data_IF_822856803523
#
_entry.id   IF_822856803523
#
_cell.length_a   1.000
_cell.length_b   1.000
_cell.length_c   1.000
_cell.angle_alpha   90.00
_cell.angle_beta   90.00
_cell.angle_gamma   90.00
#
_symmetry.space_group_name_H-M   'P 1'
#
loop_
_entity.id
_entity.type
_entity.pdbx_description
1 polymer ?
#
# COMPACT_ATOMS: atom_id res chain seq x y z
N UNK A 1 2.56 -37.06 -8.53
CA UNK A 1 2.45 -35.99 -8.17
C UNK A 1 2.29 -35.03 -7.06
N UNK A 2 3.02 -34.10 -6.76
CA UNK A 2 3.07 -32.72 -5.95
C UNK A 2 1.76 -31.19 -6.17
N UNK A 3 1.30 -31.62 -5.21
CA UNK A 3 0.27 -30.67 -5.52
C UNK A 3 0.53 -29.52 -4.84
N UNK A 4 0.21 -28.14 -5.28
CA UNK A 4 0.23 -26.84 -4.57
C UNK A 4 -0.68 -26.25 -4.43
N UNK A 5 -0.98 -25.42 -3.38
CA UNK A 5 -2.43 -24.60 -2.96
C UNK A 5 -2.20 -23.28 -3.20
N UNK A 6 -1.22 -23.31 -3.21
CA UNK A 6 -0.68 -21.54 -3.37
C UNK A 6 1.18 -21.12 -3.87
N UNK A 7 1.21 -19.54 -4.14
CA UNK A 7 2.64 -19.74 -4.05
C UNK A 7 2.76 -18.28 -2.80
N UNK A 8 3.56 -17.68 -2.49
CA UNK A 8 4.22 -16.79 -1.39
C UNK A 8 5.21 -16.14 -2.25
N UNK A 9 5.23 -14.89 -2.15
CA UNK A 9 6.29 -14.27 -3.25
C UNK A 9 6.79 -13.04 -2.29
N UNK A 10 8.45 -12.58 -2.37
CA UNK A 10 8.67 -11.23 -1.47
C UNK A 10 9.78 -10.65 -2.23
N UNK A 11 9.47 -10.25 -3.38
CA UNK A 11 10.94 -9.55 -4.33
C UNK A 11 10.10 -8.13 -4.96
N UNK A 12 11.14 -6.87 -5.11
CA UNK A 12 10.70 -6.18 -6.19
C UNK A 12 12.04 -5.35 -5.96
N UNK A 13 12.86 -5.43 -4.47
CA UNK A 13 13.92 -4.60 -4.56
C UNK A 13 15.09 -3.52 -5.71
N UNK A 14 15.36 -5.42 -6.58
CA UNK A 14 16.08 -5.13 -7.69
C UNK A 14 15.58 -4.21 -8.74
N UNK A 15 14.26 -4.17 -8.68
CA UNK A 15 13.30 -3.03 -9.69
C UNK A 15 12.51 -1.95 -9.33
N UNK A 16 12.96 -1.37 -8.12
CA UNK A 16 12.73 -0.30 -7.50
C UNK A 16 12.39 0.83 -8.70
N UNK A 17 14.06 1.17 -9.71
CA UNK A 17 13.86 1.77 -11.05
C UNK A 17 12.95 1.60 -11.93
N UNK A 18 12.51 0.50 -12.00
CA UNK A 18 11.84 0.09 -13.45
C UNK A 18 9.82 -0.89 -12.93
N UNK A 19 9.72 0.00 -11.86
CA UNK A 19 8.15 0.23 -11.79
C UNK A 19 7.12 0.46 -12.44
N UNK A 20 7.34 0.60 -13.61
CA UNK A 20 6.23 0.82 -14.85
C UNK A 20 6.53 -0.58 -16.07
N UNK A 21 7.85 -0.76 -15.91
CA UNK A 21 8.23 -2.83 -16.71
C UNK A 21 7.77 -3.41 -15.73
N UNK A 22 7.47 -3.32 -14.31
CA UNK A 22 7.28 -4.34 -13.13
C UNK A 22 5.84 -4.50 -13.53
N UNK A 23 4.86 -3.60 -13.42
CA UNK A 23 3.61 -3.91 -13.87
C UNK A 23 3.21 -4.90 -14.94
N UNK A 24 3.90 -5.16 -15.69
CA UNK A 24 3.73 -5.90 -16.97
C UNK A 24 4.20 -7.35 -16.43
N UNK A 25 5.74 -7.53 -15.89
CA UNK A 25 6.30 -8.85 -15.58
C UNK A 25 5.69 -9.98 -14.26
N UNK A 26 5.65 -8.54 -13.45
CA UNK A 26 4.90 -9.23 -12.02
C UNK A 26 3.61 -10.57 -12.04
N UNK A 27 2.84 -9.69 -13.14
CA UNK A 27 1.25 -10.08 -13.62
C UNK A 27 1.30 -11.18 -14.52
N UNK A 28 2.48 -11.11 -15.38
CA UNK A 28 2.76 -12.09 -16.38
C UNK A 28 3.55 -13.14 -16.01
N UNK A 29 4.20 -12.99 -14.70
CA UNK A 29 4.98 -14.70 -14.41
C UNK A 29 4.27 -14.40 -13.63
N UNK A 30 3.34 -14.31 -12.51
CA UNK A 30 1.71 -15.03 -12.07
C UNK A 30 0.81 -16.25 -12.90
N UNK A 31 0.81 -15.02 -14.39
CA UNK A 31 -0.17 -15.45 -15.25
C UNK A 31 0.65 -17.10 -16.08
N UNK A 32 1.83 -17.27 -16.21
CA UNK A 32 2.87 -18.03 -16.67
C UNK A 32 2.92 -19.34 -15.76
N UNK A 33 3.13 -19.18 -14.28
CA UNK A 33 3.30 -20.04 -13.30
C UNK A 33 1.75 -20.65 -12.90
N UNK A 34 0.66 -20.09 -13.20
CA UNK A 34 -0.70 -20.27 -13.62
C UNK A 34 -1.09 -21.41 -14.67
N UNK A 35 -0.56 -21.16 -15.92
CA UNK A 35 -0.54 -21.44 -17.12
C UNK A 35 0.40 -23.13 -16.80
N UNK A 36 1.49 -22.93 -16.65
CA UNK A 36 2.27 -24.60 -16.84
C UNK A 36 1.90 -25.33 -15.42
N UNK A 37 1.49 -25.14 -14.32
CA UNK A 37 0.97 -25.63 -13.30
C UNK A 37 -0.48 -26.29 -14.03
N UNK A 38 -1.11 -25.50 -14.90
CA UNK A 38 -2.73 -26.33 -14.86
C UNK A 38 -3.51 -26.38 -14.32
N UNK A 39 -3.80 -25.84 -13.11
CA UNK A 39 -4.38 -26.14 -11.54
C UNK A 39 -5.25 -25.06 -12.03
N UNK A 40 -5.63 -24.03 -12.76
CA UNK A 40 -6.75 -22.58 -13.05
C UNK A 40 -5.60 -21.57 -11.86
N UNK A 41 -6.52 -20.93 -11.47
CA UNK A 41 -5.49 -19.19 -10.88
C UNK A 41 -5.53 -19.83 -9.17
N UNK A 42 -4.77 -20.37 -9.27
CA UNK A 42 -4.24 -20.90 -7.62
C UNK A 42 -3.87 -20.03 -6.77
N UNK A 43 -3.80 -19.50 -5.27
CA UNK A 43 -3.61 -18.45 -4.65
C UNK A 43 -2.25 -17.69 -4.78
N UNK A 44 -2.04 -16.78 -5.21
CA UNK A 44 -1.20 -16.35 -5.03
C UNK A 44 -0.53 -14.69 -3.94
N UNK A 45 0.04 -14.79 -3.19
CA UNK A 45 0.45 -14.22 -2.26
C UNK A 45 1.67 -13.48 -2.21
N UNK A 46 1.46 -12.09 -1.93
CA UNK A 46 2.97 -11.26 -2.62
C UNK A 46 2.91 -10.33 -1.49
N UNK A 47 4.16 -9.66 -1.03
CA UNK A 47 4.74 -8.77 -0.11
C UNK A 47 5.03 -7.55 -0.98
N UNK A 48 4.19 -6.40 -0.52
CA UNK A 48 4.75 -4.56 -0.99
C UNK A 48 5.97 -4.32 0.16
N UNK A 49 6.70 -3.90 -0.98
CA UNK A 49 8.26 -3.95 -0.21
C UNK A 49 7.93 -2.87 1.08
N UNK A 50 8.56 -3.39 1.98
CA UNK A 50 9.42 -2.68 3.26
C UNK A 50 9.68 -1.10 3.24
N UNK A 51 9.99 -0.54 4.33
CA UNK A 51 10.28 0.90 4.19
C UNK A 51 12.09 0.26 3.69
N UNK A 52 12.63 1.67 2.97
CA UNK A 52 14.10 1.42 3.10
C UNK A 52 14.52 2.81 3.11
N UNK A 53 15.92 3.08 3.19
CA UNK A 53 16.31 4.27 3.08
C UNK A 53 15.89 5.61 3.94
N UNK A 54 17.04 6.83 3.72
CA UNK A 54 16.47 7.80 4.58
C UNK A 54 15.27 8.47 4.76
N UNK A 55 14.57 8.59 5.83
CA UNK A 55 13.39 9.66 5.74
C UNK A 55 13.63 10.72 4.83
N UNK A 56 12.93 11.83 3.95
CA UNK A 56 13.24 12.58 3.32
C UNK A 56 12.21 13.97 4.09
N UNK A 57 12.85 14.94 4.72
CA UNK A 57 11.88 16.39 5.26
C UNK A 57 11.05 16.96 4.37
N UNK A 58 11.08 16.69 3.57
CA UNK A 58 9.78 17.33 2.00
C UNK A 58 9.36 16.05 1.36
N UNK A 59 8.29 16.49 0.44
CA UNK A 59 7.87 15.54 -0.56
C UNK A 59 8.50 15.32 -1.76
N UNK A 60 8.73 14.20 -2.25
CA UNK A 60 9.73 14.41 -3.42
C UNK A 60 8.83 12.76 -4.03
N UNK A 61 9.43 12.96 -5.12
CA UNK A 61 9.46 11.52 -6.40
C UNK A 61 9.75 10.35 -5.69
N UNK A 62 9.80 9.24 -5.88
CA UNK A 62 10.00 7.67 -5.41
C UNK A 62 10.01 6.33 -5.96
N UNK A 63 10.75 6.32 -6.29
CA UNK A 63 11.28 5.05 -7.24
C UNK A 63 10.43 4.01 -6.52
N UNK A 64 10.78 3.88 -5.20
CA UNK A 64 10.18 2.88 -4.18
C UNK A 64 8.76 3.01 -4.23
N UNK A 65 7.96 4.33 -4.20
CA UNK A 65 6.58 4.19 -3.46
C UNK A 65 6.01 3.47 -5.48
N UNK A 66 6.14 4.27 -6.36
CA UNK A 66 5.91 3.66 -7.52
C UNK A 66 5.77 2.22 -8.10
N UNK A 67 7.21 1.82 -7.63
CA UNK A 67 7.62 0.08 -7.18
C UNK A 67 6.11 -0.74 -6.44
N UNK A 68 6.21 0.19 -5.14
CA UNK A 68 5.40 -0.58 -4.36
C UNK A 68 3.53 -0.48 -4.49
N UNK A 69 3.38 1.25 -5.82
CA UNK A 69 2.19 1.16 -6.68
C UNK A 69 1.55 -0.13 -7.40
N UNK A 70 3.26 -0.50 -8.05
CA UNK A 70 2.96 -1.65 -9.27
C UNK A 70 2.64 -2.67 -8.37
N UNK A 71 3.46 -3.38 -7.74
CA UNK A 71 2.50 -3.73 -6.56
C UNK A 71 1.59 -4.71 -6.10
N UNK A 72 1.07 -3.49 -5.62
CA UNK A 72 -0.78 -3.00 -5.82
C UNK A 72 -1.23 -3.14 -6.75
N UNK A 73 -0.88 -2.67 -7.79
CA UNK A 73 -1.72 -3.36 -9.32
C UNK A 73 -2.01 -4.01 -9.04
N UNK A 74 -0.91 -5.13 -9.08
CA UNK A 74 -0.92 -6.48 -9.26
C UNK A 74 -2.25 -7.48 -8.76
N UNK A 75 -2.63 -6.56 -7.67
CA UNK A 75 -4.22 -7.68 -7.50
C UNK A 75 -5.00 -7.48 -8.14
N UNK A 76 -4.96 -6.44 -8.99
CA UNK A 76 -5.91 -6.93 -10.37
C UNK A 76 -5.95 -8.32 -10.50
N UNK A 77 -5.49 -9.42 -10.39
CA UNK A 77 -5.15 -10.37 -10.91
C UNK A 77 -6.06 -10.86 -10.04
N UNK A 78 -7.17 -12.36 -10.37
CA UNK A 78 -7.88 -12.92 -9.46
C UNK A 78 -7.23 -13.92 -8.29
N UNK A 79 -7.13 -14.08 -7.25
CA UNK A 79 -7.29 -15.13 -6.44
C UNK A 79 -6.10 -14.01 -6.06
N UNK A 80 -5.62 -12.94 -5.49
CA UNK A 80 -3.94 -12.51 -5.51
C UNK A 80 -4.87 -12.10 -4.19
N UNK A 81 -3.60 -11.73 -3.37
CA UNK A 81 -3.70 -10.74 -2.17
C UNK A 81 -2.24 -10.39 -1.47
N UNK A 82 -1.91 -9.01 -1.17
CA UNK A 82 -1.10 -8.37 -0.82
C UNK A 82 -0.96 -8.30 0.73
N UNK A 83 0.14 -8.81 1.43
CA UNK A 83 0.82 -8.11 2.81
C UNK A 83 1.73 -6.72 2.49
N UNK A 84 1.30 -5.99 3.22
CA UNK A 84 2.10 -4.65 3.36
C UNK A 84 3.02 -5.32 4.16
N UNK A 85 4.53 -4.30 3.77
CA UNK A 85 5.64 -4.06 5.03
C UNK A 85 5.70 -2.86 5.64
N UNK A 86 5.22 -2.13 4.81
CA UNK A 86 5.71 -0.66 4.81
C UNK A 86 6.18 0.06 6.20
N UNK A 87 5.17 -0.32 7.17
CA UNK A 87 5.52 -0.04 8.31
C UNK A 87 6.50 -0.50 9.38
N UNK A 88 7.22 -1.85 8.74
CA UNK A 88 8.10 -3.04 9.31
C UNK A 88 9.81 -2.94 8.72
N UNK A 89 9.88 -1.75 8.12
CA UNK A 89 11.59 -1.66 7.63
C UNK A 89 12.00 -0.62 7.99
N UNK A 90 13.20 -1.04 8.03
CA UNK A 90 14.86 -0.01 8.46
C UNK A 90 15.15 0.73 7.56
N UNK A 91 15.33 2.31 7.87
CA UNK A 91 16.30 3.17 6.82
C UNK A 91 17.73 2.70 6.28
N UNK A 92 18.41 2.12 6.97
CA UNK A 92 19.81 1.33 7.04
C UNK A 92 20.03 0.22 6.50
N UNK A 93 19.16 -0.47 6.40
CA UNK A 93 19.09 -2.05 6.07
C UNK A 93 17.59 -2.69 5.27
N UNK A 94 18.08 -3.12 4.44
CA UNK A 94 16.92 -3.47 2.95
C UNK A 94 16.31 -4.53 3.86
N UNK A 95 16.45 -5.02 4.39
CA UNK A 95 15.98 -6.69 5.15
C UNK A 95 14.96 -6.42 6.17
N UNK A 96 14.01 -5.88 6.40
CA UNK A 96 13.37 -6.14 7.16
C UNK A 96 13.35 -6.93 8.96
N UNK A 97 13.90 -6.67 9.49
CA UNK A 97 14.36 -7.74 10.91
C UNK A 97 12.71 -8.79 11.44
N UNK A 98 11.36 -7.62 10.93
CA UNK A 98 10.44 -8.23 11.52
C UNK A 98 9.96 -9.11 10.64
N UNK A 99 10.44 -9.94 10.62
CA UNK A 99 9.26 -11.24 8.95
C UNK A 99 8.80 -11.56 9.57
N UNK A 100 8.10 -12.21 11.26
CA UNK A 100 7.31 -12.41 11.61
C UNK A 100 6.22 -11.82 11.49
N UNK A 101 5.90 -10.58 11.04
CA UNK A 101 5.09 -9.49 10.86
C UNK A 101 4.39 -9.79 9.53
N UNK A 102 5.30 -10.19 8.57
CA UNK A 102 5.54 -10.43 6.85
C UNK A 102 4.61 -11.75 7.31
N UNK A 103 5.26 -12.40 7.52
CA UNK A 103 4.61 -13.92 7.59
C UNK A 103 3.18 -14.08 7.91
N UNK A 104 2.78 -12.98 9.18
CA UNK A 104 1.53 -13.14 9.60
C UNK A 104 0.34 -13.04 8.90
N UNK A 105 0.86 -11.40 8.13
CA UNK A 105 -0.10 -10.49 6.98
C UNK A 105 0.08 -11.58 5.67
N UNK A 106 1.00 -12.24 5.34
CA UNK A 106 0.68 -13.49 4.78
C UNK A 106 -0.41 -14.62 4.58
N UNK A 107 -0.09 -15.07 5.81
CA UNK A 107 -1.07 -15.94 5.92
C UNK A 107 -2.47 -15.76 6.30
N UNK A 108 -3.05 -14.19 7.16
CA UNK A 108 -4.21 -13.57 7.10
C UNK A 108 -4.61 -13.59 5.66
N UNK A 109 -3.89 -13.28 4.81
CA UNK A 109 -4.42 -13.03 3.07
C UNK A 109 -4.64 -15.08 2.84
N UNK A 110 -4.23 -15.60 2.98
CA UNK A 110 -4.56 -17.06 2.87
C UNK A 110 -6.03 -17.35 3.94
N UNK A 111 -5.57 -17.61 5.00
CA UNK A 111 -6.93 -17.93 5.80
C UNK A 111 -8.47 -17.52 5.65
N UNK A 112 -8.06 -15.64 5.05
CA UNK A 112 -9.60 -15.11 4.58
C UNK A 112 -9.76 -15.03 3.23
N UNK A 113 -8.95 -14.82 2.36
CA UNK A 113 -9.20 -15.56 0.86
C UNK A 113 -8.93 -17.02 0.36
N UNK A 114 -8.08 -17.81 0.85
CA UNK A 114 -8.27 -19.04 0.64
C UNK A 114 -8.91 -20.25 1.05
N UNK A 115 -9.06 -19.56 2.45
CA UNK A 115 -9.95 -20.90 3.47
C UNK A 115 -10.92 -20.20 4.19
N UNK A 116 -11.42 -19.19 3.46
CA UNK A 116 -12.69 -18.42 4.19
C UNK A 116 -13.24 -18.34 5.35
N UNK A 117 -11.86 -17.99 6.12
CA UNK A 117 -12.14 -17.75 7.85
C UNK A 117 -12.16 -16.33 8.11
N UNK A 118 -13.57 -16.12 9.04
CA UNK A 118 -13.77 -14.74 9.57
C UNK A 118 -12.59 -14.35 10.15
N UNK A 119 -11.58 -14.00 9.22
CA UNK A 119 -10.30 -12.39 9.90
C UNK A 119 -10.22 -11.69 8.92
N UNK A 120 -10.20 -10.50 9.77
CA UNK A 120 -9.71 -9.40 8.68
C UNK A 120 -8.02 -9.38 8.50
N UNK A 121 -8.35 -9.70 7.19
CA UNK A 121 -6.88 -10.09 6.30
C UNK A 121 -6.52 -8.53 5.02
N UNK A 122 -7.28 -7.40 5.39
CA UNK A 122 -6.84 -6.47 4.37
C UNK A 122 -7.20 -4.86 5.51
N UNK A 123 -6.32 -4.23 5.28
CA UNK A 123 -5.74 -3.08 5.66
C UNK A 123 -6.89 -1.96 5.19
N UNK A 124 -6.71 -1.04 5.48
CA UNK A 124 -7.70 0.15 4.97
C UNK A 124 -7.12 0.40 3.64
N UNK A 125 -8.35 0.82 2.77
CA UNK A 125 -7.61 0.94 1.49
C UNK A 125 -8.52 2.06 0.46
N UNK A 126 -7.93 2.99 0.20
CA UNK A 126 -8.77 4.35 -0.96
C UNK A 126 -9.74 3.77 -1.60
N UNK A 127 -10.81 4.27 -1.52
CA UNK A 127 -11.64 4.51 -2.88
C UNK A 127 -12.57 5.21 -3.28
N UNK A 128 -11.91 6.80 -2.83
CA UNK A 128 -12.69 7.78 -3.27
C UNK A 128 -12.08 9.20 -2.33
N UNK A 129 -12.23 10.39 -3.08
CA UNK A 129 -12.21 11.35 -2.35
C UNK A 129 -12.81 12.42 -2.98
N UNK A 130 -13.37 14.08 -2.11
CA UNK A 130 -14.40 14.87 -2.09
C UNK A 130 -13.37 16.20 -2.06
N UNK A 131 -13.65 17.32 -2.55
CA UNK A 131 -12.67 18.39 -2.56
C UNK A 131 -14.26 19.92 -2.01
N UNK A 132 -14.15 19.79 -1.27
CA UNK A 132 -14.91 21.41 -0.71
C UNK A 132 -14.22 22.51 -0.43
N UNK A 133 -13.63 23.38 -1.08
CA UNK A 133 -12.87 24.42 -1.05
C UNK A 133 -11.30 23.85 -1.11
N UNK A 134 -10.51 24.27 0.00
CA UNK A 134 -9.48 24.13 0.92
C UNK A 134 -9.30 22.71 1.30
N UNK A 135 -10.28 21.84 1.27
CA UNK A 135 -10.34 20.71 2.66
C UNK A 135 -10.83 19.31 1.64
N UNK A 136 -9.88 18.38 1.66
CA UNK A 136 -10.05 17.05 1.10
C UNK A 136 -10.58 16.00 1.88
N UNK A 137 -11.51 15.25 1.21
CA UNK A 137 -12.37 13.76 2.44
C UNK A 137 -11.90 12.93 1.46
N UNK A 138 -10.78 12.11 1.95
CA UNK A 138 -10.19 10.83 1.24
C UNK A 138 -11.17 9.40 2.16
N UNK A 139 -11.91 8.70 1.48
CA UNK A 139 -12.57 8.01 1.98
C UNK A 139 -11.60 6.25 1.73
N UNK A 140 -11.71 5.83 2.92
CA UNK A 140 -11.10 4.34 2.58
C UNK A 140 -12.51 3.06 2.89
N UNK A 141 -11.93 1.98 2.64
CA UNK A 141 -12.84 1.03 2.85
C UNK A 141 -12.23 -0.25 3.59
N UNK A 142 -12.51 -1.11 4.23
CA UNK A 142 -12.21 -2.07 4.80
C UNK A 142 -11.41 -1.84 5.68
N UNK A 143 -12.68 -1.37 7.04
CA UNK A 143 -12.70 -1.09 7.88
C UNK A 143 -12.86 0.05 8.95
N UNK A 144 -13.01 0.01 9.90
CA UNK A 144 -12.60 1.59 10.61
C UNK A 144 -11.14 1.73 11.08
N UNK A 145 -10.83 3.15 10.60
CA UNK A 145 -9.85 3.88 11.18
C UNK A 145 -9.14 4.43 12.25
N UNK A 146 -7.74 3.94 12.28
CA UNK A 146 -7.58 3.83 14.00
C UNK A 146 -5.44 4.24 13.54
N UNK A 147 -5.07 4.89 14.57
CA UNK A 147 -3.56 5.54 14.67
C UNK A 147 -2.87 4.37 15.26
N UNK A 148 -1.82 3.57 15.02
CA UNK A 148 -0.97 3.32 15.68
C UNK A 148 -0.37 3.62 17.34
N UNK A 149 -0.16 5.13 17.39
CA UNK A 149 -0.09 5.91 18.29
C UNK A 149 -1.08 6.54 19.06
N UNK A 150 -2.21 6.57 18.80
CA UNK A 150 -3.33 7.68 18.78
C UNK A 150 -3.08 9.04 18.38
N UNK A 151 -2.05 9.50 17.54
CA UNK A 151 -1.70 10.63 17.41
C UNK A 151 -2.81 11.15 15.56
N UNK A 152 -2.00 12.18 15.31
CA UNK A 152 -2.87 12.33 14.14
C UNK A 152 -2.22 11.71 12.72
N UNK A 153 -3.08 11.01 11.50
CA UNK A 153 -2.71 10.46 10.86
C UNK A 153 -1.37 11.14 10.06
N UNK A 154 -0.61 10.60 9.10
CA UNK A 154 0.71 10.72 9.31
C UNK A 154 0.82 10.27 7.02
N UNK A 155 1.70 11.12 7.00
CA UNK A 155 2.32 11.01 5.64
C UNK A 155 1.44 11.17 4.34
N UNK A 156 0.58 11.91 4.83
CA UNK A 156 -0.35 12.37 3.40
C UNK A 156 0.11 13.80 3.05
N UNK A 157 -0.10 13.41 1.27
CA UNK A 157 0.43 15.05 0.85
C UNK A 157 -0.73 15.36 -0.48
N UNK A 158 -0.99 16.92 -0.25
CA UNK A 158 -1.57 17.42 -1.30
C UNK A 158 -0.53 18.05 -2.03
N UNK A 159 -1.54 18.29 -3.27
CA UNK A 159 -0.99 19.58 -4.32
C UNK A 159 -1.96 20.31 -5.19
N UNK A 160 -2.10 21.51 -5.29
CA UNK A 160 -2.37 21.93 -6.42
C UNK A 160 -2.35 22.14 -7.59
N UNK A 161 -2.88 22.67 -8.42
CA UNK A 161 -3.05 22.74 -9.90
C UNK A 161 -1.35 22.95 -10.21
N UNK A 162 -0.99 23.30 -9.44
CA UNK A 162 0.98 23.54 -9.50
C UNK A 162 1.31 22.52 -9.49
N UNK A 163 1.14 21.40 -8.72
CA UNK A 163 1.47 20.04 -8.80
C UNK A 163 2.38 20.41 -8.03
N UNK A 164 2.85 21.05 -6.94
CA UNK A 164 3.99 21.02 -5.83
C UNK A 164 3.39 20.54 -4.78
N UNK A 165 3.62 19.51 -4.36
CA UNK A 165 3.26 18.73 -2.98
C UNK A 165 3.90 19.02 -2.04
N UNK A 166 2.61 19.08 -0.67
CA UNK A 166 3.23 19.69 0.41
C UNK A 166 2.60 18.60 1.41
N UNK A 167 3.19 18.53 2.53
CA UNK A 167 2.58 17.53 3.41
C UNK A 167 1.43 18.43 4.03
N UNK A 168 0.24 17.28 4.79
CA UNK A 168 -0.96 17.69 5.18
C UNK A 168 -1.09 17.84 6.73
N UNK A 169 -1.72 18.51 7.12
CA UNK A 169 -2.48 17.97 8.52
C UNK A 169 -3.61 16.93 8.18
N UNK A 170 -4.05 15.61 8.92
CA UNK A 170 -4.98 15.17 8.61
C UNK A 170 -5.47 14.81 9.80
N UNK A 171 -6.91 14.26 9.65
CA UNK A 171 -7.62 14.00 10.99
C UNK A 171 -8.78 12.61 10.57
N UNK A 172 -9.04 11.85 11.18
CA UNK A 172 -9.71 10.54 10.77
C UNK A 172 -11.48 11.59 11.62
N UNK A 173 -12.45 10.78 10.42
CA UNK A 173 -13.60 11.35 10.63
C UNK A 173 -14.41 10.16 10.00
N UNK A 174 -14.54 9.32 11.47
CA UNK A 174 -15.14 8.29 10.63
C UNK A 174 -14.36 7.00 9.70
N UNK A 175 -15.21 6.65 8.37
CA UNK A 175 -14.41 5.72 7.42
C UNK A 175 -13.46 6.81 6.54
N UNK A 176 -12.82 8.32 6.91
CA UNK A 176 -12.63 9.42 6.00
C UNK A 176 -11.60 9.74 7.38
N UNK A 177 -10.61 10.23 6.51
CA UNK A 177 -9.27 11.11 6.56
C UNK A 177 -10.03 12.75 5.95
N UNK A 178 -9.98 13.84 6.54
CA UNK A 178 -9.74 14.85 6.38
C UNK A 178 -8.62 15.74 6.33
N UNK A 179 -8.23 16.17 5.04
CA UNK A 179 -6.70 16.89 4.87
C UNK A 179 -6.98 18.31 5.12
N UNK A 180 -5.84 18.73 5.12
CA UNK A 180 -5.96 20.36 4.79
C UNK A 180 -4.46 20.50 4.60
N UNK A 181 -3.73 21.49 3.75
CA UNK A 181 -2.80 22.20 3.72
C UNK A 181 -2.40 23.52 3.88
N UNK A 182 -2.08 24.26 4.72
CA UNK A 182 -1.66 25.66 4.42
C UNK A 182 -1.01 25.90 2.97
N UNK A 183 -1.45 27.01 2.39
CA UNK A 183 -0.68 27.12 0.99
C UNK A 183 -1.41 26.50 -0.19
N UNK A 184 -1.95 25.20 -0.16
CA UNK A 184 -2.99 24.79 -1.22
C UNK A 184 -4.36 25.61 -1.31
N UNK A 185 -4.50 26.38 -1.45
CA UNK A 185 -6.33 26.62 -1.58
C UNK A 185 -7.27 26.07 -2.15
N UNK A 186 -6.62 25.16 -3.43
CA UNK A 186 -7.74 24.58 -4.45
C UNK A 186 -6.99 23.12 -4.71
N UNK A 187 -7.16 22.07 -3.70
CA UNK A 187 -6.61 20.82 -3.75
C UNK A 187 -6.85 20.03 -5.31
N UNK A 188 -6.05 19.39 -6.30
CA UNK A 188 -6.39 18.41 -6.98
C UNK A 188 -5.94 16.88 -6.86
N UNK A 189 -4.98 16.94 -6.23
CA UNK A 189 -4.65 15.60 -5.95
C UNK A 189 -4.05 15.04 -4.23
N UNK A 190 -4.09 13.70 -4.46
CA UNK A 190 -3.33 13.17 -3.09
C UNK A 190 -2.52 12.12 -3.05
N UNK A 191 -1.46 12.03 -2.04
CA UNK A 191 -0.78 10.93 -1.90
C UNK A 191 -0.98 10.41 -0.39
N UNK A 192 -0.87 9.22 -0.24
CA UNK A 192 -1.02 8.38 0.92
C UNK A 192 0.37 7.41 1.17
N UNK A 193 1.47 7.92 1.94
CA UNK A 193 2.73 6.57 1.74
C UNK A 193 3.93 6.59 0.77
N UNK A 194 3.86 7.99 0.06
CA UNK A 194 4.24 7.89 -1.23
C UNK A 194 5.57 8.81 -0.69
N UNK A 195 6.79 7.75 -0.48
CA UNK A 195 8.10 8.18 -0.65
C UNK A 195 8.82 6.65 -0.04
N UNK A 196 9.95 6.86 0.13
CA UNK A 196 11.07 5.57 0.21
C UNK A 196 10.73 4.56 1.56
N UNK A 197 11.02 5.98 2.81
CA UNK A 197 10.50 5.52 4.02
C UNK A 197 9.30 6.67 4.49
N UNK A 198 8.57 6.64 4.36
CA UNK A 198 7.36 7.22 4.76
C UNK A 198 6.79 6.62 6.81
N UNK A 199 6.93 8.29 7.35
CA UNK A 199 6.09 7.52 8.50
C UNK A 199 4.36 7.26 8.54
N UNK A 200 4.09 6.40 8.43
CA UNK A 200 2.95 5.46 8.30
C UNK A 200 2.14 5.45 9.47
N UNK A 201 1.28 5.63 9.85
CA UNK A 201 0.82 5.26 11.52
C UNK A 201 -0.95 5.06 11.22
N UNK A 202 -1.49 4.79 10.02
CA UNK A 202 -3.03 4.56 9.83
C UNK A 202 -2.98 2.97 9.20
N UNK A 203 -3.79 2.60 10.36
CA UNK A 203 -4.52 1.22 10.38
C UNK A 203 -5.53 1.31 10.26
N UNK A 204 -6.09 0.03 10.18
CA UNK A 204 -7.32 -0.71 11.24
C UNK A 204 -7.66 -1.21 12.49
N UNK A 205 -8.72 -2.07 12.76
CA UNK A 205 -8.81 -2.24 14.36
C UNK A 205 -7.53 -3.72 14.43
N UNK A 206 -7.39 -3.90 13.00
CA UNK A 206 -6.23 -5.49 12.90
C UNK A 206 -4.65 -5.42 12.97
N UNK A 207 -4.27 -3.98 13.26
CA UNK A 207 -3.22 -3.29 13.28
C UNK A 207 -2.88 -3.45 11.54
N UNK A 208 -3.42 -3.91 10.73
CA UNK A 208 -3.52 -3.67 9.42
C UNK A 208 -3.04 -2.34 8.64
N UNK A 209 -1.86 -2.17 8.41
CA UNK A 209 -1.81 -0.92 7.97
C UNK A 209 -2.68 -0.30 6.54
N UNK A 210 -2.78 1.15 6.35
CA UNK A 210 -3.42 1.56 4.97
C UNK A 210 -2.50 1.39 4.05
N UNK A 211 -3.11 1.57 2.89
CA UNK A 211 -2.29 0.78 1.46
C UNK A 211 -2.02 2.07 1.15
N UNK A 212 -0.50 2.44 0.61
CA UNK A 212 -0.05 3.42 0.23
C UNK A 212 -0.94 3.74 -1.57
N UNK A 213 -1.32 4.98 -1.47
CA UNK A 213 -1.72 5.21 -2.86
C UNK A 213 -1.51 7.00 -3.40
N UNK A 214 -2.02 6.97 -4.60
CA UNK A 214 -1.57 8.06 -5.40
C UNK A 214 -3.32 8.75 -6.03
N UNK A 215 -3.91 10.16 -6.55
CA UNK A 215 -4.75 10.14 -6.82
C UNK A 215 -4.41 11.43 -8.32
N UNK A 216 -3.21 11.07 -8.98
CA UNK A 216 -2.63 11.93 -9.86
C UNK A 216 -1.51 11.16 -10.91
N UNK A 217 -2.26 9.89 -10.74
CA UNK A 217 -2.01 8.67 -11.95
C UNK A 217 -2.39 9.34 -12.63
N UNK A 218 -1.53 9.04 -14.15
CA UNK A 218 -2.31 9.24 -15.85
C UNK A 218 -3.57 7.88 -15.81
#
# INVERSE_FOLDING_TARGET
PYGIKGAIWYQGESNADRAMQYRELFPTMIQDWRARWGQGPFPFYFVQLANFMARKPEPSESQWAELREAQTMTLSLPNTGMALAIDIGEAGDIHPKNKREVGRRLALNALGRTYKQPVIYEGPTYSGMTVAGDTVRVTFKNGALETTDKAAPRSFQIAGEDKKWVWTDARIDGSTVVLRASGVAKPVAVRYGWADNPDVNLVNRAGLPAVPFRTDAP
#
